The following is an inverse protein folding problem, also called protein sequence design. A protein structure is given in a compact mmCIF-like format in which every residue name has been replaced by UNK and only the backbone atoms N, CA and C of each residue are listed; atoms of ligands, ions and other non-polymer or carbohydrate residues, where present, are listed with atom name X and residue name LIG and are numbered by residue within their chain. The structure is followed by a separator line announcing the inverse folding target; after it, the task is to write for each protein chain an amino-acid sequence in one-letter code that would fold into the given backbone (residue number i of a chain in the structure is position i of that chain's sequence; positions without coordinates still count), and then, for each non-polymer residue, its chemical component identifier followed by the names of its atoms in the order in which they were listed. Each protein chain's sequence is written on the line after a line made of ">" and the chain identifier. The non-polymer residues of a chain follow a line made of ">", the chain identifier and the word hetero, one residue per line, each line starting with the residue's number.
data_IF_110134257252
#
_entry.id   IF_110134257252
#
_cell.length_a   1.000
_cell.length_b   1.000
_cell.length_c   1.000
_cell.angle_alpha   90.00
_cell.angle_beta   90.00
_cell.angle_gamma   90.00
#
_symmetry.space_group_name_H-M   'P 1'
#
loop_
_entity.id
_entity.type
_entity.pdbx_description
1 polymer ?
#
# COMPACT_ATOMS: atom_id res chain seq x y z
N UNK A 1 50.84 -11.53 82.04
CA UNK A 1 51.11 -12.67 81.84
C UNK A 1 50.16 -13.78 81.27
N UNK A 2 50.61 -14.87 80.36
CA UNK A 2 49.65 -15.56 79.81
C UNK A 2 48.43 -14.90 78.67
N UNK A 3 49.04 -14.84 76.97
CA UNK A 3 48.90 -15.94 75.98
C UNK A 3 47.70 -16.54 75.89
N UNK A 4 46.87 -16.40 75.00
CA UNK A 4 46.35 -17.31 73.57
C UNK A 4 45.65 -16.55 72.86
N UNK A 5 45.78 -16.82 71.53
CA UNK A 5 44.99 -16.60 70.27
C UNK A 5 43.93 -18.32 70.18
N UNK A 6 43.20 -18.51 69.90
CA UNK A 6 42.44 -18.19 68.30
C UNK A 6 40.97 -17.81 68.12
N UNK A 7 40.82 -16.72 67.59
CA UNK A 7 39.80 -17.39 66.37
C UNK A 7 39.50 -16.11 64.99
N UNK A 8 41.01 -16.37 64.55
CA UNK A 8 40.68 -15.50 63.33
C UNK A 8 40.43 -16.33 62.01
N UNK A 9 38.87 -16.82 62.06
CA UNK A 9 38.39 -17.06 60.75
C UNK A 9 36.84 -16.45 60.45
N UNK A 10 36.29 -15.90 61.03
CA UNK A 10 35.00 -15.51 61.36
C UNK A 10 34.88 -14.22 61.14
N UNK A 11 35.44 -13.54 60.62
CA UNK A 11 35.46 -12.01 60.63
C UNK A 11 36.27 -11.14 59.44
N UNK A 12 36.58 -11.75 58.40
CA UNK A 12 37.27 -11.53 57.25
C UNK A 12 35.94 -11.47 56.44
N UNK A 13 35.29 -11.40 55.99
CA UNK A 13 33.81 -11.19 55.52
C UNK A 13 32.63 -10.08 55.21
N UNK A 14 33.01 -9.31 56.30
CA UNK A 14 31.87 -8.25 56.45
C UNK A 14 32.20 -6.79 56.60
N UNK A 15 33.58 -6.53 56.47
CA UNK A 15 33.73 -5.18 57.21
C UNK A 15 35.05 -4.20 56.37
N UNK A 16 35.27 -4.68 55.15
CA UNK A 16 36.02 -4.04 53.96
C UNK A 16 35.23 -3.12 53.17
N UNK A 17 33.91 -2.50 53.27
CA UNK A 17 32.79 -1.50 52.89
C UNK A 17 33.87 -0.52 53.81
N UNK A 18 34.15 0.60 52.91
CA UNK A 18 34.10 2.27 53.47
C UNK A 18 35.71 2.67 53.42
N UNK A 19 36.38 2.52 52.35
CA UNK A 19 37.28 4.25 52.02
C UNK A 19 37.11 4.11 50.96
N UNK A 20 36.77 5.00 49.86
CA UNK A 20 37.21 6.65 49.91
C UNK A 20 38.47 6.79 48.85
N UNK A 21 38.59 7.41 47.55
CA UNK A 21 39.41 8.07 47.21
C UNK A 21 40.56 7.80 46.34
N UNK A 22 40.40 7.36 45.22
CA UNK A 22 42.13 7.59 44.58
C UNK A 22 42.02 7.73 43.10
N UNK A 23 42.16 9.23 42.85
CA UNK A 23 42.43 9.63 41.62
C UNK A 23 41.87 9.41 40.05
N UNK A 24 41.09 10.14 38.86
CA UNK A 24 41.15 9.70 37.62
C UNK A 24 41.74 10.37 36.93
N UNK A 25 42.97 9.14 36.07
CA UNK A 25 43.51 9.86 35.41
C UNK A 25 42.63 10.35 33.97
N UNK A 26 42.56 11.37 33.40
CA UNK A 26 41.41 12.03 32.39
C UNK A 26 42.11 10.61 30.96
N UNK A 27 41.34 9.67 30.96
CA UNK A 27 41.18 8.77 29.88
C UNK A 27 40.86 9.75 28.17
N UNK A 28 41.94 9.59 27.80
CA UNK A 28 42.13 9.84 26.45
C UNK A 28 40.82 9.29 25.77
N UNK A 29 39.95 9.88 25.37
CA UNK A 29 38.77 9.52 24.69
C UNK A 29 39.22 8.47 23.29
N UNK A 30 38.36 7.61 23.78
CA UNK A 30 38.75 6.16 22.96
C UNK A 30 38.40 6.12 21.17
N UNK A 31 39.94 6.23 20.44
CA UNK A 31 39.49 5.77 19.23
C UNK A 31 38.28 4.42 18.92
N UNK A 32 37.29 5.00 18.41
CA UNK A 32 36.48 3.50 17.86
C UNK A 32 37.57 2.36 17.84
N UNK A 33 37.28 1.17 18.32
CA UNK A 33 37.67 0.02 18.06
C UNK A 33 36.86 -0.47 17.03
N UNK A 34 37.37 -0.65 15.70
CA UNK A 34 36.54 -1.42 13.97
C UNK A 34 35.96 -2.73 14.90
N UNK A 35 34.85 -3.35 14.69
CA UNK A 35 34.09 -4.14 14.92
C UNK A 35 34.07 -5.63 14.52
N UNK A 36 34.32 -6.49 15.09
CA UNK A 36 34.99 -8.23 14.93
C UNK A 36 34.35 -8.70 13.63
N UNK A 37 33.08 -8.34 14.21
CA UNK A 37 31.78 -9.27 13.15
C UNK A 37 31.78 -8.27 12.01
N UNK A 38 31.69 -8.64 10.76
CA UNK A 38 31.64 -8.66 9.30
C UNK A 38 29.98 -8.18 9.21
N UNK A 39 30.22 -7.09 8.62
CA UNK A 39 28.62 -6.30 8.57
C UNK A 39 27.55 -7.20 7.55
N UNK A 40 28.16 -7.75 6.76
CA UNK A 40 27.49 -9.17 5.85
C UNK A 40 27.12 -10.17 6.85
N UNK A 41 27.52 -10.67 8.09
CA UNK A 41 27.65 -11.43 9.10
C UNK A 41 25.49 -10.41 9.73
N UNK A 42 25.92 -9.96 10.16
CA UNK A 42 24.11 -8.85 10.24
C UNK A 42 23.30 -8.73 9.30
N UNK A 43 23.96 -8.62 8.10
CA UNK A 43 23.06 -8.33 6.77
C UNK A 43 22.43 -10.22 6.88
N UNK A 44 23.47 -10.48 6.60
CA UNK A 44 22.40 -12.45 6.95
C UNK A 44 21.42 -12.77 7.54
N UNK A 45 21.84 -11.99 8.99
CA UNK A 45 21.03 -12.10 10.14
C UNK A 45 19.47 -11.79 9.79
N UNK A 46 19.49 -10.33 9.39
CA UNK A 46 18.48 -9.57 9.19
C UNK A 46 17.67 -9.94 7.58
N UNK A 47 18.38 -10.37 7.06
CA UNK A 47 17.47 -11.17 5.82
C UNK A 47 16.54 -12.29 6.39
N UNK A 48 17.26 -13.16 7.34
CA UNK A 48 16.76 -14.33 7.60
C UNK A 48 15.32 -13.61 8.94
N UNK A 49 15.45 -12.40 9.54
CA UNK A 49 14.59 -12.32 10.73
C UNK A 49 13.35 -11.08 9.13
N UNK A 50 13.63 -10.46 7.94
CA UNK A 50 12.56 -9.74 6.82
C UNK A 50 12.02 -11.62 6.05
N UNK A 51 12.84 -12.95 6.06
CA UNK A 51 11.79 -14.15 5.70
C UNK A 51 11.03 -14.13 6.94
N UNK A 52 10.95 -14.55 8.25
CA UNK A 52 10.62 -14.83 8.89
C UNK A 52 8.74 -13.71 9.05
N UNK A 53 9.64 -12.22 9.06
CA UNK A 53 8.10 -11.76 8.91
C UNK A 53 7.59 -11.51 7.77
N UNK A 54 8.04 -11.43 6.67
CA UNK A 54 7.27 -12.27 4.94
C UNK A 54 6.00 -13.48 5.36
N UNK A 55 7.01 -14.66 5.99
CA UNK A 55 6.05 -15.54 6.41
C UNK A 55 5.11 -15.62 7.31
N UNK A 56 5.16 -15.14 8.34
CA UNK A 56 4.02 -15.10 9.98
C UNK A 56 3.35 -13.67 9.12
N UNK A 57 3.54 -12.63 8.85
CA UNK A 57 3.03 -11.28 8.91
C UNK A 57 2.26 -10.66 7.12
N UNK A 58 2.64 -11.17 6.50
CA UNK A 58 2.56 -10.85 4.99
C UNK A 58 1.97 -11.50 3.59
N UNK A 59 1.16 -13.37 4.41
CA UNK A 59 1.00 -14.13 3.66
C UNK A 59 2.18 -14.72 2.83
N UNK A 60 3.63 -14.61 3.05
CA UNK A 60 4.54 -15.14 1.78
C UNK A 60 4.49 -17.01 1.85
N UNK A 61 3.62 -17.30 2.27
CA UNK A 61 3.36 -19.08 2.34
C UNK A 61 2.45 -18.97 1.19
N UNK A 62 2.82 -19.64 -0.28
CA UNK A 62 2.31 -19.81 -0.99
C UNK A 62 1.42 -21.70 -0.69
N UNK A 63 0.13 -21.35 -1.35
CA UNK A 63 -0.96 -22.48 -1.45
C UNK A 63 -0.83 -23.34 -2.37
N UNK A 64 -1.57 -24.19 -1.83
CA UNK A 64 -2.06 -25.40 -2.81
C UNK A 64 -3.14 -26.18 -2.19
N UNK A 65 -3.93 -26.13 -2.40
CA UNK A 65 -5.46 -26.74 -1.99
C UNK A 65 -6.57 -25.86 -1.73
N UNK A 66 -7.70 -26.44 -1.52
CA UNK A 66 -8.68 -25.73 -0.91
C UNK A 66 -8.67 -25.43 0.76
N UNK A 67 -9.43 -24.40 1.00
CA UNK A 67 -9.62 -24.40 2.79
C UNK A 67 -10.13 -25.48 3.41
N UNK A 68 -9.58 -25.76 4.33
CA UNK A 68 -10.27 -26.90 5.23
C UNK A 68 -11.42 -26.13 6.01
N UNK A 69 -12.19 -27.09 6.75
CA UNK A 69 -13.17 -26.82 7.29
C UNK A 69 -13.59 -26.03 8.67
N UNK A 70 -12.06 -26.27 9.25
CA UNK A 70 -11.68 -25.49 10.23
C UNK A 70 -10.29 -24.24 10.07
N UNK A 71 -10.82 -23.80 8.76
CA UNK A 71 -10.29 -22.52 8.16
C UNK A 71 -8.39 -22.39 8.04
N UNK A 72 -8.23 -23.86 7.40
CA UNK A 72 -6.51 -23.68 7.18
C UNK A 72 -6.16 -23.67 6.21
N UNK A 73 -5.11 -22.92 5.40
CA UNK A 73 -4.78 -23.09 4.11
C UNK A 73 -3.36 -24.33 3.91
N UNK A 74 -3.80 -25.67 2.82
CA UNK A 74 -2.15 -26.57 2.82
C UNK A 74 -1.39 -25.11 2.32
N UNK A 75 -0.37 -25.55 2.89
CA UNK A 75 1.23 -24.70 2.14
C UNK A 75 1.47 -25.86 1.30
N UNK A 76 1.73 -24.71 0.16
CA UNK A 76 2.57 -25.69 -1.39
C UNK A 76 3.74 -25.89 -1.17
N UNK A 77 4.55 -27.33 -1.54
CA UNK A 77 5.84 -28.00 -1.31
C UNK A 77 6.54 -26.99 -2.45
N UNK A 78 6.61 -26.37 -2.54
CA UNK A 78 7.00 -25.43 -3.82
C UNK A 78 7.61 -24.06 -2.86
N UNK A 79 6.92 -23.95 -1.13
CA UNK A 79 7.48 -22.54 -0.57
C UNK A 79 8.61 -22.65 -0.25
N UNK A 80 9.62 -23.34 -0.55
CA UNK A 80 10.78 -23.56 0.25
C UNK A 80 10.85 -23.93 1.74
N UNK A 81 9.75 -23.82 2.20
CA UNK A 81 9.29 -23.73 3.77
C UNK A 81 8.10 -24.23 4.32
N UNK A 82 8.03 -25.60 3.27
CA UNK A 82 6.91 -27.03 3.52
C UNK A 82 6.49 -27.63 4.61
N UNK A 83 7.41 -27.63 5.80
CA UNK A 83 6.88 -28.31 7.42
C UNK A 83 7.28 -27.40 8.30
N UNK A 84 7.04 -27.96 9.62
CA UNK A 84 6.91 -27.01 10.66
C UNK A 84 9.05 -27.41 10.88
N UNK A 85 9.45 -28.25 10.91
CA UNK A 85 10.75 -28.49 10.70
C UNK A 85 11.28 -27.42 9.44
N UNK A 86 10.84 -26.94 8.58
CA UNK A 86 11.71 -26.11 8.07
C UNK A 86 11.46 -24.55 8.18
N UNK A 87 10.24 -24.62 9.10
CA UNK A 87 9.84 -22.92 10.20
C UNK A 87 10.73 -22.93 10.92
N UNK A 88 10.78 -23.90 11.67
CA UNK A 88 11.40 -24.15 12.97
C UNK A 88 13.05 -23.94 13.08
N UNK A 89 13.84 -24.41 11.99
CA UNK A 89 15.01 -24.75 11.31
C UNK A 89 15.42 -22.84 11.16
N UNK A 90 14.41 -22.13 10.67
CA UNK A 90 14.31 -21.06 10.11
C UNK A 90 14.39 -19.96 11.26
N UNK A 91 13.91 -19.80 12.34
CA UNK A 91 13.27 -19.70 13.36
C UNK A 91 14.33 -19.61 14.03
N UNK A 92 15.31 -20.86 14.80
CA UNK A 92 16.42 -21.19 15.40
C UNK A 92 17.93 -20.59 15.02
N UNK A 93 17.84 -20.15 13.38
CA UNK A 93 19.39 -20.12 12.85
C UNK A 93 18.88 -18.18 12.92
N UNK A 94 17.79 -17.43 12.96
CA UNK A 94 17.60 -16.47 13.23
C UNK A 94 17.63 -16.02 14.63
N UNK A 95 16.83 -16.22 15.29
CA UNK A 95 16.23 -15.44 16.66
C UNK A 95 16.78 -16.44 17.96
N UNK A 96 17.07 -15.94 19.24
CA UNK A 96 17.37 -16.87 20.32
C UNK A 96 16.36 -18.04 20.83
N UNK A 97 16.76 -19.00 21.35
CA UNK A 97 15.58 -20.14 21.38
C UNK A 97 14.39 -19.75 22.09
N UNK A 98 14.06 -18.64 22.86
CA UNK A 98 13.09 -18.08 23.55
C UNK A 98 12.23 -17.70 22.49
N UNK A 99 12.55 -16.68 21.65
CA UNK A 99 11.90 -15.73 20.61
C UNK A 99 11.03 -17.11 19.93
N UNK A 100 12.20 -17.77 19.74
CA UNK A 100 11.83 -18.74 18.00
C UNK A 100 10.55 -19.88 18.76
N UNK A 101 10.69 -20.30 20.21
CA UNK A 101 9.42 -20.86 20.73
C UNK A 101 8.38 -20.13 20.55
N UNK A 102 8.42 -18.79 21.23
CA UNK A 102 7.49 -18.17 21.20
C UNK A 102 6.80 -17.23 19.37
N UNK A 103 7.27 -16.84 18.43
CA UNK A 103 6.96 -17.50 17.75
C UNK A 103 6.33 -18.44 16.32
N UNK A 104 7.00 -19.94 17.20
CA UNK A 104 5.81 -21.17 16.42
C UNK A 104 4.84 -21.53 17.11
N UNK A 105 4.14 -20.72 18.54
CA UNK A 105 3.46 -20.58 19.29
C UNK A 105 2.31 -19.70 18.85
N UNK A 106 2.80 -18.58 18.06
CA UNK A 106 2.37 -17.57 17.53
C UNK A 106 0.73 -17.77 17.15
N UNK A 107 -0.38 -17.40 17.73
CA UNK A 107 -1.95 -17.21 17.01
C UNK A 107 -2.69 -17.02 16.24
N UNK A 108 -3.76 -17.23 15.84
CA UNK A 108 -4.41 -16.20 14.40
C UNK A 108 -5.40 -15.58 15.35
N UNK A 109 -6.31 -14.63 14.87
CA UNK A 109 -7.03 -13.68 15.03
C UNK A 109 -8.32 -14.52 15.93
N UNK A 110 -8.32 -16.19 16.25
CA UNK A 110 -8.93 -16.61 16.82
C UNK A 110 -8.28 -17.63 18.27
N UNK A 111 -7.15 -17.31 18.77
CA UNK A 111 -6.58 -17.73 19.18
C UNK A 111 -6.26 -19.44 18.96
N UNK A 112 -6.22 -19.96 17.70
CA UNK A 112 -5.75 -20.90 16.97
C UNK A 112 -3.88 -20.99 16.50
N UNK A 113 -3.26 -22.07 16.74
CA UNK A 113 -2.30 -22.03 16.01
C UNK A 113 -2.13 -21.32 14.56
N UNK A 114 -0.79 -20.78 14.19
CA UNK A 114 -0.59 -20.13 13.08
C UNK A 114 -0.32 -20.79 12.12
N UNK A 115 0.48 -21.91 12.37
CA UNK A 115 0.79 -22.90 11.48
C UNK A 115 0.25 -24.55 12.40
N UNK A 116 0.05 -25.47 11.54
CA UNK A 116 -0.10 -26.94 12.17
C UNK A 116 0.34 -28.32 11.02
N UNK A 117 0.50 -28.54 11.11
CA UNK A 117 1.49 -29.89 10.40
C UNK A 117 0.16 -31.24 10.28
N UNK A 118 -0.14 -31.88 9.29
CA UNK A 118 -0.83 -32.62 9.00
C UNK A 118 -0.56 -33.79 7.94
N UNK A 119 -0.03 -35.24 8.47
CA UNK A 119 0.52 -35.92 7.91
C UNK A 119 1.52 -35.64 6.68
N UNK A 120 1.96 -34.64 7.50
CA UNK A 120 3.96 -33.98 6.81
C UNK A 120 3.32 -33.31 5.38
N UNK A 121 1.91 -32.66 5.65
CA UNK A 121 1.94 -30.80 4.72
C UNK A 121 1.78 -30.36 6.14
N UNK A 122 2.35 -29.07 5.90
CA UNK A 122 2.48 -28.24 6.14
C UNK A 122 1.03 -27.36 5.98
N UNK A 123 -0.04 -26.55 7.03
CA UNK A 123 -0.89 -25.52 7.00
C UNK A 123 -0.76 -24.39 7.86
N UNK A 124 -1.14 -23.51 6.99
CA UNK A 124 -1.47 -22.29 7.87
C UNK A 124 -3.15 -21.48 8.17
N UNK A 125 -2.83 -20.75 9.03
CA UNK A 125 -4.62 -20.47 9.11
C UNK A 125 -4.83 -19.99 8.46
N UNK A 126 -6.02 -19.57 7.99
CA UNK A 126 -6.62 -18.33 6.78
C UNK A 126 -7.01 -17.31 7.29
N UNK A 127 -6.67 -17.00 8.85
CA UNK A 127 -7.10 -15.84 9.44
C UNK A 127 -5.70 -15.77 10.38
N UNK A 128 -4.39 -15.20 9.23
CA UNK A 128 -3.56 -14.43 10.16
C UNK A 128 -3.89 -12.86 10.84
N UNK A 129 -2.75 -12.74 12.11
CA UNK A 129 -2.43 -11.84 12.58
C UNK A 129 -1.66 -10.97 11.56
N UNK A 130 -2.30 -10.23 10.18
CA UNK A 130 -1.61 -9.42 9.13
C UNK A 130 -0.78 -7.90 9.76
N UNK A 131 0.27 -7.81 9.22
CA UNK A 131 0.50 -6.58 9.51
C UNK A 131 0.39 -5.76 8.20
N UNK A 132 -0.34 -4.50 8.96
CA UNK A 132 -0.49 -3.75 7.25
C UNK A 132 0.69 -3.17 6.60
N UNK A 133 1.50 -2.94 7.62
CA UNK A 133 2.62 -1.93 7.71
C UNK A 133 4.23 -3.31 7.51
N UNK A 134 4.29 -3.47 6.26
CA UNK A 134 5.28 -4.64 6.16
C UNK A 134 7.02 -3.86 5.94
N UNK A 135 8.11 -4.23 6.81
CA UNK A 135 9.02 -3.36 6.44
C UNK A 135 10.56 -3.92 6.18
N UNK A 136 11.09 -3.35 4.86
CA UNK A 136 12.49 -4.27 4.48
C UNK A 136 13.35 -3.52 5.36
N UNK A 137 14.86 -3.97 5.89
CA UNK A 137 15.65 -3.24 6.39
C UNK A 137 16.46 -2.56 4.97
N UNK A 138 17.25 -1.33 5.03
CA UNK A 138 18.63 -1.39 4.39
C UNK A 138 19.48 -1.31 4.52
N UNK A 139 20.37 -2.44 3.44
CA UNK A 139 21.16 -3.41 4.36
C UNK A 139 22.36 -2.07 4.14
N UNK A 140 22.62 -0.97 3.30
CA UNK A 140 23.60 -0.40 3.33
C UNK A 140 23.53 0.77 4.92
N UNK A 141 22.45 0.67 5.90
CA UNK A 141 22.36 1.73 7.03
C UNK A 141 22.93 0.33 7.95
N UNK A 142 23.00 -0.66 7.67
CA UNK A 142 23.28 -1.66 8.85
C UNK A 142 24.89 -0.76 9.80
N UNK A 143 24.97 -0.34 10.76
CA UNK A 143 25.90 -0.21 11.64
C UNK A 143 26.46 -0.88 13.24
N UNK A 144 27.49 -1.96 13.58
CA UNK A 144 27.72 -2.23 14.48
C UNK A 144 28.05 -1.39 15.09
N UNK A 145 26.65 -1.12 16.47
CA UNK A 145 27.25 0.50 17.69
C UNK A 145 27.81 -0.37 18.98
N UNK A 146 27.86 -1.89 19.14
CA UNK A 146 28.35 -2.30 20.43
C UNK A 146 28.57 -3.53 20.04
N UNK A 147 29.80 -4.42 20.05
CA UNK A 147 30.18 -5.74 20.04
C UNK A 147 31.01 -6.47 21.14
N UNK A 148 30.44 -6.90 21.81
CA UNK A 148 31.36 -7.60 23.28
C UNK A 148 30.84 -9.06 22.58
N UNK A 149 32.01 -10.37 23.77
CA UNK A 149 32.07 -11.53 23.57
C UNK A 149 30.60 -11.92 23.49
N UNK A 150 29.47 -11.66 23.89
CA UNK A 150 28.44 -12.46 23.94
C UNK A 150 27.06 -11.67 23.34
N UNK A 151 26.95 -10.09 23.12
CA UNK A 151 25.99 -9.47 22.83
C UNK A 151 26.69 -8.12 21.24
N UNK A 152 26.14 -8.09 20.38
CA UNK A 152 26.28 -7.46 19.37
C UNK A 152 24.70 -6.51 19.01
N UNK A 153 25.50 -4.79 19.36
CA UNK A 153 23.94 -4.30 19.11
C UNK A 153 24.45 -3.32 17.97
N UNK A 154 23.61 -3.31 17.24
CA UNK A 154 23.91 -2.62 16.16
C UNK A 154 22.50 -1.68 15.58
N UNK A 155 23.03 -0.71 14.87
CA UNK A 155 21.72 0.07 14.33
C UNK A 155 21.73 -0.55 12.66
N UNK A 156 19.61 -0.38 12.01
CA UNK A 156 19.19 -0.32 11.05
C UNK A 156 18.20 0.15 10.47
N UNK A 157 18.22 1.00 9.42
CA UNK A 157 17.25 1.11 8.99
C UNK A 157 16.16 0.62 8.40
N UNK A 158 14.96 0.31 8.88
CA UNK A 158 14.16 -0.44 8.54
C UNK A 158 13.46 0.61 7.09
N UNK A 159 12.07 0.34 6.65
CA UNK A 159 11.72 0.96 5.24
C UNK A 159 10.86 0.14 5.32
N UNK A 160 9.26 0.80 5.82
CA UNK A 160 8.01 0.35 5.63
C UNK A 160 8.20 0.40 3.87
N UNK A 161 7.94 -0.96 3.03
CA UNK A 161 7.67 -1.19 1.95
C UNK A 161 6.27 -0.70 1.32
N UNK A 162 5.31 -0.71 2.02
CA UNK A 162 4.13 0.47 1.73
C UNK A 162 4.31 1.54 2.64
N UNK A 163 4.97 2.05 3.29
CA UNK A 163 4.58 3.61 3.43
C UNK A 163 6.33 4.44 3.46
N UNK A 164 7.11 3.81 2.79
CA UNK A 164 8.47 4.22 2.46
C UNK A 164 9.28 5.26 4.04
N UNK A 165 8.16 5.01 4.99
CA UNK A 165 8.89 5.43 6.46
C UNK A 165 10.12 4.33 6.83
N UNK A 166 10.81 5.06 7.08
CA UNK A 166 12.38 5.25 7.53
C UNK A 166 12.15 5.09 9.07
N UNK A 167 12.66 3.95 9.61
CA UNK A 167 13.00 3.90 11.19
C UNK A 167 13.75 3.54 11.39
N UNK A 168 15.03 4.25 11.80
CA UNK A 168 16.24 3.68 12.56
C UNK A 168 15.68 2.96 13.74
N UNK A 169 15.77 1.65 13.83
CA UNK A 169 16.25 1.05 15.24
C UNK A 169 17.25 0.12 15.79
N UNK A 170 17.50 -0.03 16.94
CA UNK A 170 18.69 0.30 17.54
C UNK A 170 18.18 -1.47 17.92
N UNK A 171 18.74 -2.82 17.75
CA UNK A 171 18.68 -4.33 17.17
C UNK A 171 19.92 -4.88 18.37
N UNK A 172 19.42 -5.53 18.85
CA UNK A 172 20.68 -6.77 19.91
C UNK A 172 20.20 -7.68 19.14
N UNK A 173 21.51 -8.54 19.10
CA UNK A 173 21.45 -10.09 19.06
C UNK A 173 22.72 -10.50 19.84
N UNK A 174 22.41 -12.14 20.37
CA UNK A 174 23.18 -12.53 21.39
C UNK A 174 23.99 -13.71 20.60
N UNK A 175 25.12 -13.70 21.33
CA UNK A 175 26.44 -14.59 20.54
C UNK A 175 25.67 -16.19 21.11
N UNK A 176 25.54 -17.19 20.07
CA UNK A 176 25.61 -18.99 20.53
C UNK A 176 26.77 -19.68 19.88
N UNK A 177 26.59 -20.74 19.78
CA UNK A 177 27.59 -21.73 19.48
C UNK A 177 27.82 -22.10 17.97
N UNK A 178 26.63 -21.64 17.08
CA UNK A 178 25.93 -21.15 16.03
C UNK A 178 25.75 -19.52 15.21
N UNK A 179 26.28 -19.19 15.91
CA UNK A 179 26.84 -17.43 15.52
C UNK A 179 25.34 -16.81 16.36
N UNK A 180 25.35 -15.04 15.61
CA UNK A 180 24.40 -14.76 16.27
C UNK A 180 22.76 -14.71 15.75
N UNK A 181 22.30 -14.35 17.01
CA UNK A 181 20.91 -14.74 16.65
C UNK A 181 19.91 -13.36 17.70
N UNK A 182 19.38 -12.95 16.95
CA UNK A 182 18.44 -11.52 17.59
C UNK A 182 17.38 -12.30 18.41
N UNK A 183 17.07 -11.08 19.49
CA UNK A 183 16.79 -11.41 21.00
C UNK A 183 14.74 -11.00 20.31
N UNK A 184 14.66 -10.39 19.81
CA UNK A 184 13.47 -9.72 19.13
C UNK A 184 13.29 -9.67 17.56
N UNK A 185 11.75 -9.60 16.79
CA UNK A 185 11.12 -9.56 16.11
C UNK A 185 11.49 -8.40 15.61
N UNK A 186 11.72 -7.88 14.15
CA UNK A 186 11.45 -6.67 13.45
C UNK A 186 10.08 -5.90 14.05
N UNK A 187 9.46 -4.71 13.76
CA UNK A 187 8.50 -3.95 14.49
C UNK A 187 7.55 -4.81 13.73
N UNK A 188 6.79 -4.69 15.51
CA UNK A 188 5.47 -6.22 15.94
C UNK A 188 4.80 -4.93 16.49
N UNK A 189 3.68 -5.18 15.38
CA UNK A 189 2.32 -4.22 15.24
C UNK A 189 1.82 -3.65 16.95
N UNK A 190 2.37 -3.69 17.56
CA UNK A 190 1.95 -3.05 19.19
C UNK A 190 3.16 -2.37 20.11
N UNK A 191 3.65 -1.92 19.22
CA UNK A 191 5.08 -1.37 20.36
C UNK A 191 5.41 0.18 19.03
N UNK A 192 4.45 0.82 19.63
CA UNK A 192 4.50 2.56 19.27
C UNK A 192 3.66 3.39 19.93
N UNK A 193 3.16 2.83 21.11
CA UNK A 193 2.66 3.83 21.57
C UNK A 193 1.71 4.96 21.40
N UNK A 194 0.41 4.72 20.40
CA UNK A 194 -0.32 5.42 20.06
C UNK A 194 -1.55 5.84 20.92
N UNK A 195 -1.28 7.09 21.69
CA UNK A 195 -2.27 7.74 22.17
C UNK A 195 -2.60 9.09 20.97
N UNK A 196 -4.10 8.52 20.89
CA UNK A 196 -4.82 9.27 19.76
C UNK A 196 -4.30 10.37 19.28
N UNK A 197 -3.72 10.89 17.96
CA UNK A 197 -3.58 11.74 17.09
C UNK A 197 -4.64 12.17 16.48
N UNK A 198 -5.66 12.75 16.08
CA UNK A 198 -5.64 13.64 15.09
C UNK A 198 -4.78 12.78 13.41
N UNK A 199 -5.84 12.60 12.87
CA UNK A 199 -5.24 12.33 11.13
C UNK A 199 -4.10 13.28 10.67
N UNK A 200 -2.88 13.40 11.22
CA UNK A 200 -1.96 14.12 11.01
C UNK A 200 -1.65 14.29 9.08
N UNK A 201 -1.31 12.92 9.00
CA UNK A 201 -0.57 12.60 7.47
C UNK A 201 -1.41 12.91 6.50
N UNK A 202 -2.83 13.07 6.05
CA UNK A 202 -3.35 13.53 4.87
C UNK A 202 -3.47 15.03 5.09
N UNK A 203 -3.36 15.85 6.54
CA UNK A 203 -3.47 17.13 6.13
C UNK A 203 -2.31 17.64 6.20
N UNK A 204 -1.27 17.30 6.36
CA UNK A 204 0.45 17.61 6.87
C UNK A 204 0.88 17.54 5.48
N UNK A 205 0.42 16.38 4.56
CA UNK A 205 0.55 16.59 3.28
C UNK A 205 -0.09 17.58 2.22
N UNK A 206 -1.60 17.71 2.36
CA UNK A 206 -1.75 19.11 2.53
C UNK A 206 -1.68 20.50 2.36
N UNK A 207 -0.86 20.43 3.66
CA UNK A 207 0.17 21.60 4.31
C UNK A 207 1.02 21.75 3.73
N UNK A 208 1.59 20.94 3.35
CA UNK A 208 3.04 20.83 2.43
C UNK A 208 3.04 20.85 1.05
N UNK A 209 2.29 20.33 -0.06
CA UNK A 209 1.89 21.14 -1.03
C UNK A 209 1.76 22.27 -1.08
N UNK A 210 0.65 23.08 -0.41
CA UNK A 210 -0.21 23.85 -0.44
C UNK A 210 1.46 25.20 0.11
N UNK A 211 1.92 24.93 0.78
CA UNK A 211 4.07 25.43 0.82
C UNK A 211 4.22 25.17 -0.16
N UNK A 212 4.50 23.98 -0.87
CA UNK A 212 5.67 23.84 -2.03
C UNK A 212 4.72 24.74 -3.32
N UNK A 213 3.47 24.92 -3.35
CA UNK A 213 3.15 26.14 -4.43
C UNK A 213 3.83 27.20 -4.16
N UNK A 214 3.53 27.74 -2.88
CA UNK A 214 4.17 29.46 -2.81
C UNK A 214 5.48 29.40 -3.03
N UNK A 215 6.80 28.56 -2.31
CA UNK A 215 8.10 28.23 -2.28
C UNK A 215 8.32 27.94 -3.81
N UNK A 216 7.56 27.60 -4.72
CA UNK A 216 7.96 26.70 -5.93
C UNK A 216 9.05 25.70 -5.88
N UNK A 217 8.67 24.92 -5.08
CA UNK A 217 9.40 23.48 -4.73
C UNK A 217 9.20 22.37 -5.85
N UNK A 218 9.74 22.08 -6.70
CA UNK A 218 9.01 21.44 -7.71
C UNK A 218 9.40 19.80 -7.33
N UNK A 219 10.50 19.56 -6.40
CA UNK A 219 10.62 18.30 -5.77
C UNK A 219 9.64 18.31 -4.33
N UNK A 220 9.45 19.24 -4.06
CA UNK A 220 8.76 18.55 -2.81
C UNK A 220 6.87 18.41 -3.50
N UNK A 221 6.71 19.27 -4.30
CA UNK A 221 5.55 19.14 -5.24
C UNK A 221 5.31 17.44 -5.47
N UNK A 222 6.26 16.64 -6.14
CA UNK A 222 6.48 15.89 -6.69
C UNK A 222 6.51 14.38 -5.71
N UNK A 223 7.40 14.98 -4.49
CA UNK A 223 6.93 14.24 -3.16
C UNK A 223 5.64 14.02 -2.72
N UNK A 224 4.77 14.94 -2.65
CA UNK A 224 3.01 15.14 -2.43
C UNK A 224 2.21 14.66 -3.37
N UNK A 225 3.08 14.51 -4.14
CA UNK A 225 2.41 13.79 -5.23
C UNK A 225 2.86 12.11 -5.27
N UNK A 226 3.51 11.54 -4.69
CA UNK A 226 3.98 10.34 -5.04
C UNK A 226 4.80 10.26 -6.33
N UNK A 227 5.57 11.36 -7.04
CA UNK A 227 5.95 11.17 -8.44
C UNK A 227 7.73 11.48 -8.01
N UNK A 228 7.83 11.07 -9.32
CA UNK A 228 9.58 11.41 -9.42
C UNK A 228 9.84 12.67 -9.05
N UNK A 229 10.96 13.11 -8.29
CA UNK A 229 11.44 14.38 -8.81
C UNK A 229 11.20 15.28 -10.04
N UNK A 230 11.83 15.01 -10.82
CA UNK A 230 11.91 15.52 -12.25
C UNK A 230 10.32 15.68 -12.99
N UNK A 231 9.16 15.30 -12.90
CA UNK A 231 8.56 15.43 -13.10
C UNK A 231 7.58 16.54 -13.22
N UNK A 232 7.77 17.60 -12.00
CA UNK A 232 7.20 18.70 -12.68
C UNK A 232 8.70 19.69 -12.77
N UNK A 233 9.38 19.51 -12.99
CA UNK A 233 10.65 20.55 -13.27
C UNK A 233 10.23 21.85 -14.51
N UNK A 234 9.69 21.35 -15.04
CA UNK A 234 8.99 22.04 -16.08
C UNK A 234 8.26 23.27 -15.30
N UNK A 235 8.15 23.66 -13.95
CA UNK A 235 6.99 23.95 -13.36
C UNK A 235 8.09 25.56 -12.86
N UNK A 236 9.34 25.24 -12.40
CA UNK A 236 10.18 26.35 -12.36
C UNK A 236 10.24 27.62 -13.01
N UNK A 237 10.28 28.64 -11.91
CA UNK A 237 9.89 29.72 -12.54
C UNK A 237 8.39 30.10 -12.29
N UNK A 238 7.42 29.52 -12.41
CA UNK A 238 6.12 29.79 -11.37
C UNK A 238 6.25 30.99 -10.65
N UNK A 239 5.14 32.42 -10.52
CA UNK A 239 4.98 32.53 -9.13
C UNK A 239 3.37 32.47 -8.58
N UNK A 240 3.32 31.76 -7.59
CA UNK A 240 2.44 32.23 -6.45
C UNK A 240 2.65 32.69 -5.81
N UNK A 241 1.61 33.64 -5.34
CA UNK A 241 1.48 34.85 -4.10
C UNK A 241 1.21 34.26 -2.69
N UNK A 242 0.03 33.29 -2.71
CA UNK A 242 -0.20 32.58 -1.66
C UNK A 242 -0.91 31.54 -2.15
N UNK A 243 -1.20 30.58 -1.19
CA UNK A 243 -2.07 29.41 -1.37
C UNK A 243 -2.38 28.83 -0.05
N UNK A 244 -3.42 28.59 0.37
CA UNK A 244 -4.09 28.78 1.71
C UNK A 244 -5.11 27.41 1.54
N UNK A 245 -5.11 26.41 2.77
CA UNK A 245 -6.11 26.06 3.38
C UNK A 245 -7.67 26.54 3.92
N UNK A 246 -8.63 27.12 3.22
CA UNK A 246 -9.71 27.87 3.63
C UNK A 246 -10.72 26.71 4.32
N UNK A 247 -10.81 25.67 3.91
CA UNK A 247 -12.16 24.98 4.27
C UNK A 247 -11.50 23.50 4.37
N UNK A 248 -11.98 22.92 5.50
CA UNK A 248 -11.68 21.09 5.34
C UNK A 248 -13.29 20.72 4.79
N UNK A 249 -13.46 20.24 3.73
CA UNK A 249 -14.48 19.64 3.28
C UNK A 249 -14.97 18.27 3.87
N UNK A 250 -13.77 17.58 3.70
CA UNK A 250 -13.76 15.88 4.40
C UNK A 250 -12.63 15.97 4.74
N UNK A 251 -12.40 14.83 6.09
CA UNK A 251 -11.40 14.28 6.65
C UNK A 251 -11.26 12.85 7.09
N UNK A 252 -10.78 11.66 6.47
CA UNK A 252 -10.86 10.57 7.51
C UNK A 252 -9.78 9.93 7.49
N UNK A 253 -9.46 9.00 7.91
CA UNK A 253 -8.12 7.85 7.63
C UNK A 253 -8.17 7.46 6.13
N UNK A 254 -6.76 7.85 5.95
CA UNK A 254 -6.33 8.02 4.41
C UNK A 254 -7.33 8.48 3.59
N UNK A 255 -7.93 9.52 3.78
CA UNK A 255 -8.80 10.74 2.62
C UNK A 255 -8.27 12.10 3.62
N UNK A 256 -8.56 13.17 3.09
CA UNK A 256 -8.75 14.54 2.94
C UNK A 256 -9.09 15.08 1.38
N UNK A 257 -10.24 15.84 1.96
CA UNK A 257 -10.90 17.10 0.55
C UNK A 257 -10.75 18.30 1.25
N UNK A 258 -10.03 19.03 0.79
CA UNK A 258 -9.82 20.43 0.90
C UNK A 258 -10.05 21.87 -0.05
N UNK A 259 -10.51 22.86 0.43
CA UNK A 259 -10.42 24.10 -0.18
C UNK A 259 -9.35 24.65 -0.56
N UNK A 260 -8.38 25.07 -1.24
CA UNK A 260 -7.53 25.67 -1.31
C UNK A 260 -7.76 27.43 -1.88
N UNK A 261 -7.26 28.23 -1.39
CA UNK A 261 -7.39 29.26 -2.30
C UNK A 261 -6.24 29.87 -2.69
N UNK A 262 -6.00 30.20 -3.93
CA UNK A 262 -4.52 30.24 -4.70
C UNK A 262 -4.72 31.62 -5.17
N UNK A 263 -3.55 32.49 -5.10
CA UNK A 263 -3.30 34.19 -5.62
C UNK A 263 -2.04 33.37 -6.51
N UNK A 264 -2.07 33.45 -8.07
CA UNK A 264 -1.09 33.12 -8.99
C UNK A 264 -0.83 34.52 -10.00
N UNK A 265 0.58 34.64 -9.73
CA UNK A 265 1.09 36.11 -10.74
C UNK A 265 1.27 35.36 -12.19
N UNK A 266 2.57 34.68 -12.26
CA UNK A 266 2.56 33.63 -13.61
C UNK A 266 2.93 32.00 -13.17
N UNK A 267 2.11 30.97 -14.23
CA UNK A 267 2.12 29.98 -14.13
C UNK A 267 2.07 29.16 -15.23
N UNK A 268 2.72 30.01 -16.22
CA UNK A 268 2.69 29.62 -17.57
C UNK A 268 1.61 29.01 -18.50
N UNK A 269 0.22 29.71 -17.85
CA UNK A 269 -0.74 28.77 -18.35
C UNK A 269 -0.90 27.05 -17.30
N UNK A 270 -0.19 26.61 -16.30
CA UNK A 270 -0.35 25.26 -15.93
C UNK A 270 -1.54 26.00 -15.17
N UNK A 271 -1.77 27.08 -14.31
CA UNK A 271 -3.01 27.86 -13.33
C UNK A 271 -3.26 29.29 -13.93
N UNK A 272 -4.50 29.55 -14.12
CA UNK A 272 -4.56 30.69 -14.41
C UNK A 272 -4.47 31.85 -13.76
N UNK A 273 -4.18 33.15 -14.22
CA UNK A 273 -3.71 33.95 -13.43
C UNK A 273 -4.32 34.94 -12.62
N UNK A 274 -4.48 34.99 -11.59
CA UNK A 274 -5.45 35.93 -10.45
C UNK A 274 -5.57 34.91 -9.43
N UNK A 275 -6.79 35.22 -8.40
CA UNK A 275 -7.41 34.50 -7.29
C UNK A 275 -8.40 33.77 -7.85
N UNK A 276 -8.08 32.39 -6.91
CA UNK A 276 -9.41 30.96 -7.81
C UNK A 276 -9.35 29.96 -6.31
N UNK A 277 -10.04 29.25 -6.32
CA UNK A 277 -10.10 28.17 -5.41
C UNK A 277 -10.02 26.88 -6.15
N UNK A 278 -9.45 26.31 -5.32
CA UNK A 278 -8.99 25.12 -6.40
C UNK A 278 -9.56 23.91 -4.76
N UNK A 279 -10.04 22.42 -5.45
CA UNK A 279 -10.62 21.44 -4.71
C UNK A 279 -9.29 20.18 -5.02
N UNK A 280 -8.53 20.21 -3.48
CA UNK A 280 -7.53 19.85 -3.01
C UNK A 280 -7.45 18.00 -2.53
N UNK A 281 -7.02 17.06 -3.36
CA UNK A 281 -7.73 15.62 -2.85
C UNK A 281 -6.35 14.99 -2.13
N UNK A 282 -6.38 14.54 -0.73
CA UNK A 282 -5.58 13.27 -0.89
C UNK A 282 -5.97 12.67 -0.01
N UNK A 283 -5.06 11.02 -0.75
CA UNK A 283 -5.94 10.06 -0.67
C UNK A 283 -4.61 8.84 -0.51
N UNK A 284 -4.96 7.85 0.16
CA UNK A 284 -4.06 6.68 0.08
C UNK A 284 -4.45 5.90 -0.68
N UNK A 285 -3.57 6.30 -1.83
CA UNK A 285 -4.20 4.76 -3.36
C UNK A 285 -3.56 3.55 -2.88
N UNK A 286 -4.47 2.56 -3.22
CA UNK A 286 -3.65 1.21 -3.52
C UNK A 286 -2.23 1.12 -3.86
N UNK A 287 -1.69 0.34 -2.84
CA UNK A 287 -0.01 0.52 -2.92
C UNK A 287 1.08 2.03 -3.13
N UNK A 288 0.53 2.84 -2.56
CA UNK A 288 0.93 3.88 -2.16
C UNK A 288 1.13 4.00 -0.45
N UNK A 289 2.18 4.82 -0.20
CA UNK A 289 2.79 4.30 0.64
C UNK A 289 1.98 5.38 1.69
N UNK A 290 2.12 6.48 1.30
CA UNK A 290 1.89 7.86 2.33
C UNK A 290 0.34 8.35 1.36
N UNK A 291 -0.16 8.62 2.26
CA UNK A 291 -1.53 9.45 1.81
C UNK A 291 -0.70 10.48 0.51
N UNK A 292 -1.18 10.51 -1.16
CA UNK A 292 -0.76 11.35 -1.83
C UNK A 292 -1.82 12.21 -2.40
N UNK A 293 -1.53 13.59 -2.80
CA UNK A 293 -2.18 14.26 -3.54
C UNK A 293 -2.69 14.05 -5.33
N UNK A 294 -3.74 13.50 -4.86
CA UNK A 294 -4.50 12.69 -6.31
C UNK A 294 -5.49 13.55 -7.32
N UNK A 295 -5.77 14.64 -6.34
CA UNK A 295 -6.17 15.56 -7.06
C UNK A 295 -6.00 16.89 -6.95
N UNK A 296 -5.99 17.96 -7.95
CA UNK A 296 -5.56 19.27 -7.77
C UNK A 296 -6.19 20.08 -9.07
N UNK A 297 -7.43 20.44 -8.80
CA UNK A 297 -8.05 21.40 -10.01
C UNK A 297 -9.30 22.11 -9.50
N UNK A 298 -9.57 23.81 -10.03
CA UNK A 298 -10.48 24.64 -9.75
C UNK A 298 -11.36 23.93 -9.15
N UNK A 299 -12.42 24.41 -8.39
CA UNK A 299 -13.75 24.12 -7.93
C UNK A 299 -14.80 24.02 -9.21
N UNK A 300 -14.62 24.83 -9.72
CA UNK A 300 -15.42 24.93 -10.69
C UNK A 300 -15.80 24.12 -12.27
N UNK A 301 -14.13 23.07 -11.81
CA UNK A 301 -14.12 22.16 -12.55
C UNK A 301 -13.80 20.79 -11.78
N UNK A 302 -14.69 20.02 -11.62
CA UNK A 302 -14.88 18.47 -10.55
C UNK A 302 -14.94 17.49 -11.66
N UNK A 303 -14.07 16.69 -11.54
CA UNK A 303 -14.04 15.66 -12.36
C UNK A 303 -15.02 14.47 -11.54
N UNK A 304 -16.14 13.69 -12.38
CA UNK A 304 -17.18 13.13 -11.68
C UNK A 304 -16.61 11.81 -10.78
N UNK A 305 -15.32 11.30 -11.11
CA UNK A 305 -14.93 10.25 -10.25
C UNK A 305 -14.31 10.87 -8.76
N UNK A 306 -14.48 12.61 -8.40
CA UNK A 306 -14.14 13.12 -7.48
C UNK A 306 -15.32 13.71 -6.75
N UNK A 307 -16.22 13.84 -7.42
CA UNK A 307 -17.64 14.71 -7.64
C UNK A 307 -18.01 13.63 -6.06
N UNK A 308 -19.26 14.67 -5.15
CA UNK A 308 -19.80 13.98 -4.16
C UNK A 308 -21.06 13.76 -4.56
N UNK A 309 -21.34 14.07 -6.09
CA UNK A 309 -23.19 13.49 -6.54
C UNK A 309 -22.47 12.28 -7.80
N UNK A 310 -22.04 11.41 -7.58
CA UNK A 310 -21.95 10.42 -8.48
C UNK A 310 -23.25 9.74 -8.81
N UNK A 311 -23.96 10.35 -10.13
CA UNK A 311 -25.65 9.87 -10.54
C UNK A 311 -25.37 9.72 -12.07
N UNK A 312 -24.19 10.25 -12.45
CA UNK A 312 -24.63 9.92 -13.78
C UNK A 312 -24.63 8.99 -14.59
N UNK A 313 -25.58 8.51 -15.40
CA UNK A 313 -25.40 6.73 -15.83
C UNK A 313 -24.50 6.79 -16.83
N UNK A 314 -24.13 7.89 -17.74
CA UNK A 314 -23.01 7.53 -18.73
C UNK A 314 -21.93 7.77 -18.39
N UNK A 315 -21.82 8.27 -17.40
CA UNK A 315 -19.95 8.29 -16.35
C UNK A 315 -19.62 6.71 -15.92
N UNK A 316 -20.65 6.40 -15.11
CA UNK A 316 -20.91 5.02 -14.53
C UNK A 316 -20.57 3.84 -15.96
N UNK A 317 -21.47 4.09 -16.84
CA UNK A 317 -21.26 3.40 -17.90
C UNK A 317 -19.78 3.12 -18.73
N UNK A 318 -18.95 4.62 -19.00
CA UNK A 318 -17.54 4.58 -19.17
C UNK A 318 -16.52 4.40 -18.28
N UNK A 319 -17.16 4.28 -17.01
CA UNK A 319 -16.13 3.88 -15.88
C UNK A 319 -16.01 2.43 -16.13
N UNK A 320 -17.19 1.87 -16.14
CA UNK A 320 -17.01 0.19 -16.11
C UNK A 320 -16.63 -0.06 -17.16
N UNK A 321 -16.95 0.30 -18.93
CA UNK A 321 -16.06 -0.24 -19.96
C UNK A 321 -14.32 0.15 -19.90
N UNK A 322 -13.90 1.36 -19.75
CA UNK A 322 -12.45 1.31 -19.42
C UNK A 322 -11.64 0.25 -18.46
N UNK A 323 -12.58 0.06 -17.13
CA UNK A 323 -12.27 -0.67 -16.14
C UNK A 323 -12.27 -2.05 -16.94
N UNK A 324 -13.19 -2.48 -17.65
CA UNK A 324 -13.45 -3.73 -18.50
C UNK A 324 -12.42 -3.98 -19.87
N UNK A 325 -12.46 -3.17 -20.60
CA UNK A 325 -11.57 -3.18 -21.88
C UNK A 325 -10.81 -2.36 -22.07
N UNK A 326 -10.16 -1.50 -21.49
CA UNK A 326 -9.13 -0.63 -21.31
C UNK A 326 -9.32 0.57 -21.83
N UNK A 327 -8.48 0.48 -22.93
CA UNK A 327 -8.40 2.15 -23.68
C UNK A 327 -9.09 1.64 -25.17
N UNK A 328 -9.68 0.46 -25.37
CA UNK A 328 -10.47 0.16 -26.64
C UNK A 328 -10.99 0.95 -27.31
N UNK A 329 -10.76 1.86 -28.63
CA UNK A 329 -11.26 2.41 -28.79
C UNK A 329 -12.40 1.73 -30.51
N UNK A 330 -13.73 2.58 -30.87
CA UNK A 330 -14.53 2.13 -31.73
C UNK A 330 -15.31 2.94 -32.06
N UNK A 331 -15.47 2.93 -33.85
CA UNK A 331 -16.67 3.79 -34.33
C UNK A 331 -17.99 3.39 -34.84
N UNK A 332 -18.62 2.45 -33.55
CA UNK A 332 -19.96 2.03 -33.60
C UNK A 332 -19.37 0.43 -32.59
N UNK A 333 -20.72 0.62 -32.20
CA UNK A 333 -20.54 -0.59 -31.75
C UNK A 333 -21.24 -2.42 -32.30
N UNK A 334 -21.39 -1.64 -33.26
CA UNK A 334 -21.74 -3.06 -34.33
C UNK A 334 -19.99 -3.81 -34.42
N UNK A 335 -18.88 -2.40 -34.48
CA UNK A 335 -17.12 -3.19 -34.89
C UNK A 335 -16.82 -3.64 -33.89
N UNK A 336 -17.59 -4.24 -32.45
CA UNK A 336 -16.60 -4.30 -31.09
C UNK A 336 -16.81 -6.13 -31.29
N UNK A 337 -15.65 -6.65 -31.36
CA UNK A 337 -15.66 -8.45 -31.19
C UNK A 337 -16.78 -8.82 -30.57
N UNK A 338 -17.24 -10.18 -30.77
CA UNK A 338 -18.21 -11.03 -29.90
C UNK A 338 -18.02 -10.68 -28.54
N UNK A 339 -16.60 -11.37 -28.18
CA UNK A 339 -16.21 -11.36 -27.23
C UNK A 339 -16.41 -10.23 -25.76
N UNK A 340 -15.75 -8.97 -26.95
CA UNK A 340 -15.60 -7.83 -26.16
C UNK A 340 -17.30 -7.23 -25.92
N UNK A 341 -18.20 -7.47 -27.03
CA UNK A 341 -19.23 -7.28 -26.38
C UNK A 341 -19.92 -7.92 -25.63
N UNK A 342 -19.63 -9.26 -25.54
CA UNK A 342 -20.42 -10.37 -24.25
C UNK A 342 -19.87 -10.14 -23.10
N UNK A 343 -18.23 -9.58 -22.61
CA UNK A 343 -17.97 -9.07 -21.61
C UNK A 343 -18.56 -8.00 -21.32
N UNK A 344 -18.44 -6.83 -22.15
CA UNK A 344 -19.11 -5.95 -21.39
C UNK A 344 -21.04 -5.32 -21.42
N UNK A 345 -21.66 -6.67 -21.49
CA UNK A 345 -22.93 -6.80 -21.51
C UNK A 345 -22.83 -7.48 -20.54
N UNK A 346 -22.20 -8.61 -20.11
CA UNK A 346 -21.59 -9.21 -18.35
C UNK A 346 -21.30 -8.24 -17.53
N UNK A 347 -20.68 -7.21 -17.42
CA UNK A 347 -20.23 -6.27 -16.87
C UNK A 347 -21.36 -5.25 -16.37
N UNK A 348 -22.08 -4.86 -17.04
CA UNK A 348 -23.27 -4.45 -16.80
C UNK A 348 -24.28 -5.18 -16.19
N UNK A 349 -24.45 -6.40 -16.42
CA UNK A 349 -25.76 -7.36 -15.83
C UNK A 349 -25.21 -7.73 -14.46
N UNK A 350 -23.61 -7.81 -13.95
CA UNK A 350 -23.26 -7.97 -12.46
C UNK A 350 -23.28 -6.76 -11.67
N UNK A 351 -23.54 -5.40 -12.63
CA UNK A 351 -23.65 -4.13 -12.16
C UNK A 351 -25.32 -3.89 -11.31
N UNK A 352 -26.01 -4.31 -12.49
CA UNK A 352 -27.37 -4.03 -12.19
C UNK A 352 -28.33 -5.27 -11.48
N UNK A 353 -27.16 -6.66 -11.36
CA UNK A 353 -27.91 -7.55 -10.38
C UNK A 353 -27.00 -8.18 -9.21
N UNK A 354 -26.99 -7.25 -7.93
CA UNK A 354 -25.95 -7.75 -6.91
C UNK A 354 -25.82 -9.19 -6.75
N UNK A 355 -25.15 -9.88 -6.42
CA UNK A 355 -25.18 -11.38 -5.84
C UNK A 355 -25.09 -12.16 -6.70
N UNK A 356 -25.57 -12.03 -8.11
CA UNK A 356 -25.72 -12.76 -9.44
C UNK A 356 -24.55 -13.43 -9.91
N UNK A 357 -24.10 -14.71 -10.65
CA UNK A 357 -23.14 -14.67 -11.03
C UNK A 357 -23.10 -15.08 -12.12
N UNK A 358 -24.22 -15.79 -12.76
CA UNK A 358 -24.44 -17.01 -13.88
C UNK A 358 -25.23 -16.25 -14.39
N UNK A 359 -25.39 -16.02 -15.88
CA UNK A 359 -26.86 -15.04 -16.58
C UNK A 359 -26.95 -16.41 -18.01
N UNK A 360 -28.37 -16.29 -18.37
CA UNK A 360 -28.58 -17.00 -19.50
C UNK A 360 -28.53 -16.36 -20.94
N UNK A 361 -28.32 -16.94 -21.98
CA UNK A 361 -28.11 -16.27 -23.34
C UNK A 361 -28.79 -15.09 -23.87
N UNK A 362 -30.38 -15.50 -23.28
CA UNK A 362 -31.14 -14.56 -22.81
C UNK A 362 -30.77 -12.85 -22.43
N UNK A 363 -30.49 -13.42 -21.24
CA UNK A 363 -30.45 -11.94 -20.76
C UNK A 363 -29.01 -11.22 -21.12
N UNK A 364 -27.82 -11.98 -21.85
CA UNK A 364 -26.73 -11.45 -22.56
C UNK A 364 -27.33 -10.64 -23.42
N UNK A 365 -27.77 -11.61 -24.34
CA UNK A 365 -28.99 -10.74 -25.74
C UNK A 365 -29.30 -10.07 -25.40
N UNK A 366 -30.14 -9.88 -24.39
CA UNK A 366 -30.70 -8.36 -23.69
C UNK A 366 -29.85 -7.05 -23.53
N UNK A 367 -28.55 -7.21 -22.48
CA UNK A 367 -28.13 -6.87 -22.11
C UNK A 367 -27.34 -5.87 -23.77
N UNK A 368 -26.26 -6.78 -24.21
CA UNK A 368 -26.16 -6.50 -25.78
C UNK A 368 -26.83 -5.50 -26.33
N UNK A 369 -28.06 -6.16 -26.66
CA UNK A 369 -29.31 -4.72 -27.45
C UNK A 369 -29.39 -3.52 -26.44
N UNK A 370 -29.80 -3.90 -25.43
CA UNK A 370 -29.83 -2.38 -24.48
C UNK A 370 -28.66 -1.66 -23.94
N UNK A 371 -27.28 -1.89 -23.79
CA UNK A 371 -26.14 -1.48 -23.69
C UNK A 371 -25.58 -0.89 -25.23
N UNK A 372 -25.54 -1.75 -25.66
CA UNK A 372 -24.58 -2.01 -26.97
C UNK A 372 -25.44 -1.75 -28.77
N UNK A 373 -26.49 -1.78 -28.54
CA UNK A 373 -27.57 -1.39 -29.37
C UNK A 373 -27.28 -2.92 -30.31
N UNK A 374 -27.12 -3.70 -30.07
CA UNK A 374 -26.69 -5.32 -30.77
C UNK A 374 -27.85 -6.02 -30.81
N UNK A 375 -29.10 -5.69 -32.05
CA UNK A 375 -30.20 -6.78 -32.54
C UNK A 375 -29.61 -8.31 -32.94
N UNK A 376 -30.14 -8.89 -31.97
CA UNK A 376 -29.85 -11.00 -32.66
C UNK A 376 -28.49 -10.97 -32.52
N UNK A 377 -27.85 -10.42 -31.33
CA UNK A 377 -26.44 -11.06 -30.82
C UNK A 377 -26.49 -12.65 -30.27
N UNK A 378 -25.75 -13.07 -30.41
CA UNK A 378 -24.95 -14.58 -30.20
C UNK A 378 -23.89 -14.14 -28.83
N UNK A 379 -24.14 -14.38 -27.43
CA UNK A 379 -23.15 -14.52 -26.83
C UNK A 379 -22.06 -15.50 -26.77
N UNK A 380 -20.87 -15.17 -26.69
CA UNK A 380 -19.37 -15.62 -27.03
C UNK A 380 -19.29 -16.51 -25.78
N UNK A 381 -19.44 -18.07 -26.21
CA UNK A 381 -19.29 -19.84 -25.48
C UNK A 381 -18.45 -19.55 -24.85
N UNK A 382 -17.02 -18.55 -25.31
CA UNK A 382 -16.19 -18.35 -23.90
C UNK A 382 -16.34 -18.17 -22.96
N UNK A 383 -17.46 -17.59 -22.64
CA UNK A 383 -18.03 -16.98 -21.23
C UNK A 383 -18.94 -17.93 -21.05
N UNK A 384 -19.15 -19.21 -21.19
CA UNK A 384 -20.55 -20.17 -21.31
C UNK A 384 -19.67 -20.89 -20.19
N UNK A 385 -20.43 -21.02 -18.65
CA UNK A 385 -19.97 -21.89 -17.82
C UNK A 385 -21.28 -22.80 -17.65
N UNK A 386 -21.09 -23.74 -16.56
CA UNK A 386 -21.83 -24.71 -16.34
C UNK A 386 -23.54 -24.45 -15.89
N UNK A 387 -23.70 -22.99 -15.28
CA UNK A 387 -24.74 -22.84 -14.62
C UNK A 387 -24.96 -21.48 -15.28
N UNK A 388 -24.66 -21.01 -16.67
CA UNK A 388 -24.83 -20.25 -17.59
C UNK A 388 -23.51 -19.16 -18.13
N UNK A 389 -23.98 -18.04 -18.55
CA UNK A 389 -22.58 -17.18 -19.20
C UNK A 389 -22.12 -16.41 -17.59
N UNK A 390 -20.95 -16.36 -17.20
CA UNK A 390 -20.44 -15.95 -16.12
C UNK A 390 -19.30 -14.83 -16.53
N UNK A 391 -19.38 -13.54 -15.75
CA UNK A 391 -17.96 -13.04 -15.78
C UNK A 391 -16.29 -13.26 -15.76
N UNK A 392 -15.61 -13.44 -15.91
CA UNK A 392 -14.49 -14.12 -15.76
C UNK A 392 -14.33 -13.22 -14.65
N UNK A 393 -13.36 -13.60 -13.19
CA UNK A 393 -13.03 -12.57 -12.23
C UNK A 393 -11.67 -12.32 -12.70
N UNK A 394 -11.62 -10.97 -12.93
CA UNK A 394 -10.25 -10.34 -13.66
C UNK A 394 -10.68 -9.43 -12.74
N UNK A 395 -9.31 -8.80 -12.31
CA UNK A 395 -8.77 -7.45 -11.68
C UNK A 395 -9.28 -6.40 -12.77
N UNK A 396 -9.90 -5.44 -12.19
CA UNK A 396 -10.58 -4.46 -12.96
C UNK A 396 -9.03 -3.57 -13.32
N UNK A 397 -8.99 -3.33 -14.84
CA UNK A 397 -7.44 -3.16 -15.21
C UNK A 397 -6.98 -1.34 -14.74
N UNK A 398 -6.48 -1.25 -13.41
CA UNK A 398 -5.67 -0.11 -13.19
C UNK A 398 -5.65 1.07 -14.13
N UNK A 399 -6.39 1.91 -14.28
CA UNK A 399 -6.19 3.68 -14.69
C UNK A 399 -5.87 4.61 -13.73
N UNK A 400 -4.38 4.98 -13.34
CA UNK A 400 -4.02 5.54 -12.41
C UNK A 400 -4.23 7.13 -13.79
N UNK A 401 -4.69 7.72 -12.48
CA UNK A 401 -4.59 9.22 -13.30
C UNK A 401 -5.83 9.76 -13.90
N UNK A 402 -6.87 8.72 -13.84
CA UNK A 402 -8.48 8.79 -14.81
C UNK A 402 -9.38 10.04 -14.28
N UNK A 403 -9.41 10.98 -15.28
CA UNK A 403 -10.36 11.89 -15.12
C UNK A 403 -11.65 11.74 -16.03
N UNK A 404 -13.04 11.16 -15.32
CA UNK A 404 -14.13 11.56 -16.13
C UNK A 404 -14.44 12.75 -15.81
N UNK A 405 -15.29 13.50 -16.77
CA UNK A 405 -15.61 14.63 -16.53
C UNK A 405 -17.19 14.66 -17.07
N UNK A 406 -18.16 15.03 -16.26
CA UNK A 406 -19.43 15.22 -15.96
C UNK A 406 -20.26 15.34 -17.75
N UNK A 407 -21.47 14.02 -17.63
CA UNK A 407 -21.98 14.02 -19.46
C UNK A 407 -22.60 15.30 -19.97
N UNK A 408 -22.02 15.54 -21.00
CA UNK A 408 -22.88 16.86 -21.53
C UNK A 408 -23.93 16.42 -23.14
N UNK A 409 -24.68 16.99 -23.48
CA UNK A 409 -25.62 16.99 -24.52
C UNK A 409 -24.84 17.48 -26.00
N UNK A 410 -24.44 16.69 -27.21
CA UNK A 410 -23.58 17.47 -28.57
C UNK A 410 -24.85 18.13 -29.33
N UNK A 411 -26.13 18.23 -28.79
CA UNK A 411 -26.94 18.90 -29.50
C UNK A 411 -27.25 18.28 -30.79
N UNK A 412 -26.96 16.69 -30.85
CA UNK A 412 -27.49 15.76 -31.55
C UNK A 412 -28.44 14.93 -30.63
N UNK A 413 -29.16 14.91 -29.67
CA UNK A 413 -29.35 14.27 -28.63
C UNK A 413 -28.55 12.87 -27.97
N UNK A 414 -27.30 13.10 -28.45
CA UNK A 414 -26.67 12.23 -28.05
C UNK A 414 -25.80 12.55 -26.17
N UNK A 415 -25.38 11.72 -25.30
CA UNK A 415 -24.56 12.52 -24.67
C UNK A 415 -23.49 12.02 -24.38
N UNK A 416 -22.55 12.87 -24.61
CA UNK A 416 -20.81 12.49 -24.63
C UNK A 416 -20.39 12.57 -23.27
N UNK A 417 -19.26 11.86 -22.82
CA UNK A 417 -18.41 11.79 -21.60
C UNK A 417 -17.19 11.67 -22.45
N UNK A 418 -16.30 12.89 -21.42
CA UNK A 418 -14.60 13.44 -21.73
C UNK A 418 -14.07 12.32 -20.69
N UNK A 419 -12.92 11.07 -21.27
CA UNK A 419 -12.43 10.64 -19.74
C UNK A 419 -10.79 10.71 -20.33
N UNK A 420 -10.10 11.38 -19.35
CA UNK A 420 -9.02 11.60 -19.47
C UNK A 420 -7.60 10.70 -18.51
N UNK A 421 -6.78 10.38 -19.17
CA UNK A 421 -5.89 9.42 -18.65
C UNK A 421 -4.09 10.21 -18.56
N UNK A 422 -3.84 10.66 -17.15
CA UNK A 422 -2.89 11.77 -17.06
C UNK A 422 -1.62 10.36 -16.94
N UNK A 423 -0.44 11.00 -17.03
CA UNK A 423 0.81 9.99 -16.96
C UNK A 423 1.18 10.48 -15.21
N UNK A 424 0.62 11.41 -14.53
CA UNK A 424 0.62 12.41 -13.13
C UNK A 424 -0.71 12.65 -12.66
N UNK A 425 -0.56 12.73 -11.03
CA UNK A 425 -1.67 12.84 -10.00
C UNK A 425 -2.27 14.47 -10.53
N UNK A 426 -1.30 15.02 -10.42
CA UNK A 426 -1.51 16.90 -10.74
C UNK A 426 -2.16 16.82 -12.08
N UNK A 427 -2.39 16.19 -12.84
CA UNK A 427 -3.16 16.05 -14.07
C UNK A 427 -2.87 17.23 -14.99
N UNK A 428 -0.92 17.36 -15.25
CA UNK A 428 -0.56 18.13 -15.93
C UNK A 428 0.11 17.66 -16.76
N UNK A 429 0.60 16.67 -17.38
CA UNK A 429 1.86 15.99 -18.29
C UNK A 429 0.57 14.92 -19.29
N UNK A 430 1.44 14.82 -20.22
CA UNK A 430 1.18 13.97 -21.49
C UNK A 430 -0.95 12.89 -21.11
N UNK A 431 -1.52 13.46 -21.59
CA UNK A 431 -3.13 12.97 -21.85
C UNK A 431 -3.29 11.58 -22.83
N UNK A 432 -3.70 10.80 -22.24
CA UNK A 432 -4.86 9.93 -23.50
C UNK A 432 -6.24 10.90 -23.12
N UNK A 433 -7.10 11.33 -24.08
CA UNK A 433 -8.42 11.33 -23.94
C UNK A 433 -8.67 10.30 -24.76
N UNK A 434 -9.90 10.18 -24.53
CA UNK A 434 -11.46 8.95 -25.00
C UNK A 434 -12.52 10.17 -24.88
N UNK A 435 -13.20 9.72 -25.96
CA UNK A 435 -14.80 10.49 -26.20
C UNK A 435 -15.40 9.33 -26.01
N UNK A 436 -16.33 9.40 -25.05
CA UNK A 436 -17.85 8.06 -25.10
C UNK A 436 -18.83 9.40 -25.35
N UNK A 437 -19.34 8.15 -26.66
CA UNK A 437 -20.62 9.06 -27.38
C UNK A 437 -21.72 7.83 -27.16
N UNK A 438 -22.89 8.20 -26.21
CA UNK A 438 -24.18 7.55 -25.51
C UNK A 438 -25.24 7.77 -26.55
N UNK A 439 -26.09 7.06 -27.00
CA UNK A 439 -27.63 7.23 -27.70
C UNK A 439 -28.61 6.72 -26.83
N UNK A 440 -29.56 7.46 -26.55
CA UNK A 440 -31.00 6.99 -25.71
C UNK A 440 -31.51 6.04 -26.37
N UNK A 441 -31.90 5.21 -25.56
CA UNK A 441 -32.86 3.96 -25.96
C UNK A 441 -34.12 4.41 -25.65
N UNK A 442 -35.61 3.92 -26.33
CA UNK A 442 -36.92 4.56 -26.24
C UNK A 442 -37.24 4.68 -24.43
N UNK A 443 -36.64 3.59 -23.56
CA UNK A 443 -37.07 3.57 -22.46
C UNK A 443 -36.29 4.43 -21.73
N UNK A 444 -35.07 5.21 -22.11
CA UNK A 444 -34.39 6.35 -21.58
C UNK A 444 -33.31 6.29 -21.08
N UNK A 445 -33.30 4.50 -21.15
CA UNK A 445 -31.77 4.26 -20.97
C UNK A 445 -30.63 4.17 -21.87
N UNK A 446 -29.51 4.29 -21.94
CA UNK A 446 -27.82 4.87 -22.49
C UNK A 446 -27.36 3.16 -22.88
N UNK A 447 -27.19 3.55 -24.34
CA UNK A 447 -26.43 2.63 -25.29
C UNK A 447 -25.16 3.34 -25.46
N UNK A 448 -24.47 2.52 -25.41
CA UNK A 448 -23.06 3.06 -25.75
C UNK A 448 -22.63 3.28 -27.72
N UNK A 449 -22.08 3.73 -28.07
CA UNK A 449 -22.12 3.54 -29.37
C UNK A 449 -20.77 4.23 -30.25
N UNK A 450 -19.92 5.09 -29.44
CA UNK A 450 -18.61 5.03 -30.26
C UNK A 450 -17.64 5.66 -28.51
N UNK A 451 -16.49 4.96 -28.95
CA UNK A 451 -15.28 5.95 -28.33
C UNK A 451 -14.07 5.93 -28.83
N UNK A 452 -13.74 7.22 -28.66
CA UNK A 452 -12.78 7.79 -30.09
C UNK A 452 -11.48 8.37 -29.33
#
# INVERSE_FOLDING_TARGET
>A
MKRFFPLAALLLAVLLAFSACGKQEPQQPDVPQQPKTSLEAVQDLLTKDYIVGYLWYCDGLSEEGELTEDEYLPVSAKSGYSSLADLQSLLQQTYTAETAAALLQNEDTLGRPRFVEREGKLYKSSRPVFSRYYWDYDADSVGITEETAETLTFTVEMENLHTGEKLTLTRTAQKTAEGWRLSEVGVAAAEAGLTGQITEETRSIAEKFVAALVENDTEALAACAGEAPETYQTWRGMSISSAEITEVLEEYEGCGRYRVHMATQNAFSVFAAGEEDYLLIVQQEQGQETPVVCYYEPLEKVAYNFSEERNDPACEMALLFLQAEGGLRFNGSFWLDRATATDFALTMLYAENEGKTAFTAEEVTAAAQKYLGLTGFAPDESYLGTEGYILPGRAARSMPHLLLWPSYQDGSGRTLVKAELYTDHLNTQNCQGYLFAFSPNEDGSLRLSSVT
#
